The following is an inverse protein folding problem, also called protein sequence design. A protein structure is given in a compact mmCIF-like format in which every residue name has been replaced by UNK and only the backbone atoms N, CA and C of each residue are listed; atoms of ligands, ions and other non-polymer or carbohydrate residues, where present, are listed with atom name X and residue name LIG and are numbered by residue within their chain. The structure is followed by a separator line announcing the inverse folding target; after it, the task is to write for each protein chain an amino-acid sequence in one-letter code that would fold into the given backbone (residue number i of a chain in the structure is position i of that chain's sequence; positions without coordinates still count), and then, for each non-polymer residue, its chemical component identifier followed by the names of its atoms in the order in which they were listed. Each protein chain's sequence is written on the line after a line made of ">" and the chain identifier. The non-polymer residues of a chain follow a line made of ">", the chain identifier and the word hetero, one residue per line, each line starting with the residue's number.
data_IF_559971531617
#
_entry.id   IF_559971531617
#
_cell.length_a   1.000
_cell.length_b   1.000
_cell.length_c   1.000
_cell.angle_alpha   90.00
_cell.angle_beta   90.00
_cell.angle_gamma   90.00
#
_symmetry.space_group_name_H-M   'P 1'
#
loop_
_entity.id
_entity.type
_entity.pdbx_description
1 polymer ?
#
# COMPACT_ATOMS: atom_id res chain seq x y z
N UNK A 1 7.38 -15.80 13.05
CA UNK A 1 6.20 -13.78 12.73
C UNK A 1 4.56 -15.08 12.98
N UNK A 2 4.27 -14.73 14.14
CA UNK A 2 2.89 -16.01 14.65
C UNK A 2 1.87 -15.39 13.19
N UNK A 3 1.82 -16.61 13.33
CA UNK A 3 0.30 -16.79 11.91
C UNK A 3 -0.59 -15.66 11.99
N UNK A 4 -0.91 -14.44 11.11
CA UNK A 4 -2.32 -13.46 11.53
C UNK A 4 -3.68 -14.73 11.85
N UNK A 5 -4.30 -14.01 13.03
CA UNK A 5 -5.54 -14.53 13.31
C UNK A 5 -6.25 -14.06 12.20
N UNK A 6 -7.37 -15.01 12.32
CA UNK A 6 -8.89 -14.66 11.62
C UNK A 6 -9.21 -13.60 11.38
N UNK A 7 -9.45 -12.79 12.75
CA UNK A 7 -9.77 -12.08 12.82
C UNK A 7 -9.10 -10.76 12.28
N UNK A 8 -8.04 -10.81 12.72
CA UNK A 8 -7.13 -9.91 11.84
C UNK A 8 -6.89 -9.61 10.24
N UNK A 9 -7.34 -11.06 9.83
CA UNK A 9 -7.23 -10.67 8.17
C UNK A 9 -8.76 -10.51 7.65
N UNK A 10 -9.40 -10.61 8.54
CA UNK A 10 -11.25 -10.04 8.31
C UNK A 10 -10.91 -8.70 8.51
N UNK A 11 -10.63 -7.69 9.11
CA UNK A 11 -10.44 -6.62 9.34
C UNK A 11 -9.70 -6.12 8.05
N UNK A 12 -8.37 -6.81 8.23
CA UNK A 12 -7.76 -5.80 6.84
C UNK A 12 -7.96 -5.86 5.38
N UNK A 13 -8.59 -6.83 5.00
CA UNK A 13 -10.06 -7.65 4.01
C UNK A 13 -10.86 -6.48 3.32
N UNK A 14 -11.58 -6.56 5.02
CA UNK A 14 -12.62 -5.23 4.71
C UNK A 14 -12.35 -3.57 4.48
N UNK A 15 -11.02 -3.41 4.86
CA UNK A 15 -10.44 -1.96 4.88
C UNK A 15 -9.55 -1.76 3.93
N UNK A 16 -9.39 -3.00 2.98
CA UNK A 16 -9.14 -2.89 1.43
C UNK A 16 -10.02 -3.36 0.66
N UNK A 17 -11.51 -3.00 0.67
CA UNK A 17 -12.32 -3.32 -0.26
C UNK A 17 -13.20 -2.07 -0.45
N UNK A 18 -13.75 -2.18 -2.07
CA UNK A 18 -14.85 -0.95 -2.32
C UNK A 18 -16.04 -0.29 -1.30
N UNK A 19 -16.47 -1.25 -0.66
CA UNK A 19 -17.30 -1.39 0.01
C UNK A 19 -17.22 -0.73 1.53
N UNK A 20 -15.78 -0.87 1.44
CA UNK A 20 -15.27 0.38 2.89
C UNK A 20 -14.67 1.67 2.28
N UNK A 21 -14.92 1.85 1.22
CA UNK A 21 -14.66 3.43 0.73
C UNK A 21 -15.81 3.81 0.59
N UNK A 22 -16.72 3.38 0.14
CA UNK A 22 -18.37 3.82 -0.65
C UNK A 22 -18.69 3.95 1.15
N UNK A 23 -18.80 3.25 2.50
CA UNK A 23 -18.69 3.60 3.62
C UNK A 23 -18.27 4.88 3.78
N UNK A 24 -16.71 5.37 3.97
CA UNK A 24 -16.62 6.06 4.02
C UNK A 24 -17.21 7.34 3.39
N UNK A 25 -17.13 7.51 2.21
CA UNK A 25 -17.93 8.65 1.43
C UNK A 25 -19.11 8.80 2.16
N UNK A 26 -19.89 7.76 2.18
CA UNK A 26 -21.24 7.89 2.98
C UNK A 26 -20.99 8.74 4.12
N UNK A 27 -20.24 8.05 5.14
CA UNK A 27 -20.06 8.88 6.40
C UNK A 27 -19.29 10.63 6.66
N UNK A 28 -18.37 10.46 5.21
CA UNK A 28 -18.11 12.03 5.53
C UNK A 28 -19.85 12.92 4.87
N UNK A 29 -20.60 12.32 4.00
CA UNK A 29 -21.42 13.06 4.13
C UNK A 29 -22.28 13.27 5.32
N UNK A 30 -22.45 12.08 5.78
CA UNK A 30 -22.92 11.75 7.40
C UNK A 30 -22.20 13.11 8.60
N UNK A 31 -21.10 13.44 8.43
CA UNK A 31 -20.35 14.24 8.89
C UNK A 31 -20.72 15.64 8.75
N UNK A 32 -21.12 16.16 7.24
CA UNK A 32 -21.33 17.46 6.40
C UNK A 32 -22.88 17.97 7.01
N UNK A 33 -23.35 16.83 7.39
CA UNK A 33 -25.16 17.24 7.94
C UNK A 33 -25.31 17.10 9.33
N UNK A 34 -24.73 16.11 9.79
CA UNK A 34 -24.80 16.05 11.48
C UNK A 34 -23.69 16.64 12.12
N UNK A 35 -22.85 17.05 11.91
CA UNK A 35 -21.71 17.11 13.14
C UNK A 35 -21.05 18.71 13.27
N UNK A 36 -22.15 19.34 11.97
CA UNK A 36 -22.12 21.04 12.58
C UNK A 36 -23.33 21.18 13.59
N UNK A 37 -23.43 21.65 14.35
CA UNK A 37 -24.71 22.34 15.38
C UNK A 37 -24.46 23.86 15.17
N UNK A 38 -25.18 24.63 14.66
CA UNK A 38 -24.99 25.59 15.19
C UNK A 38 -25.83 26.45 16.36
N UNK A 39 -25.05 27.45 16.91
CA UNK A 39 -25.41 28.17 18.15
C UNK A 39 -25.69 29.56 18.44
N UNK A 40 -26.03 30.22 18.32
CA UNK A 40 -26.35 31.56 18.82
C UNK A 40 -25.22 31.94 19.33
N UNK A 41 -24.41 33.27 18.67
CA UNK A 41 -23.03 33.72 19.30
C UNK A 41 -23.76 35.37 19.72
N UNK A 42 -23.10 35.66 20.55
CA UNK A 42 -23.40 36.91 20.79
C UNK A 42 -22.14 38.00 21.12
N UNK A 43 -22.09 38.58 20.50
CA UNK A 43 -20.44 39.52 20.18
C UNK A 43 -20.97 40.33 21.42
N UNK A 44 -19.56 41.61 21.53
CA UNK A 44 -20.04 42.59 22.07
C UNK A 44 -20.90 43.27 21.54
N UNK A 45 -21.23 44.61 22.53
CA UNK A 45 -22.26 45.35 22.15
C UNK A 45 -23.77 45.19 21.63
N UNK A 46 -24.16 44.14 22.49
CA UNK A 46 -25.47 43.53 22.06
C UNK A 46 -26.17 42.53 20.74
N UNK A 47 -24.90 42.40 19.91
CA UNK A 47 -25.08 41.77 18.67
C UNK A 47 -25.31 40.34 18.82
N UNK A 48 -26.54 39.93 18.30
CA UNK A 48 -26.45 38.61 18.49
C UNK A 48 -26.57 37.71 16.66
N UNK A 49 -25.45 37.16 16.75
CA UNK A 49 -25.56 35.96 15.25
C UNK A 49 -26.86 34.90 15.62
N UNK A 50 -27.89 34.77 14.78
CA UNK A 50 -28.48 33.79 15.21
C UNK A 50 -28.23 32.12 14.31
N UNK A 51 -28.21 31.44 15.11
CA UNK A 51 -27.64 30.21 14.80
C UNK A 51 -28.41 30.11 13.28
N UNK A 52 -29.17 30.10 12.91
CA UNK A 52 -29.88 29.64 11.56
C UNK A 52 -29.32 30.47 10.22
N UNK A 53 -28.37 31.23 10.28
CA UNK A 53 -27.76 32.35 9.87
C UNK A 53 -26.28 31.39 9.87
N UNK A 54 -25.80 30.95 11.04
CA UNK A 54 -24.58 30.32 11.11
C UNK A 54 -24.34 29.16 10.32
N UNK A 55 -25.53 28.37 10.32
CA UNK A 55 -26.01 26.87 9.59
C UNK A 55 -25.88 27.28 7.94
N UNK A 56 -26.75 28.64 7.81
CA UNK A 56 -26.84 28.55 6.34
C UNK A 56 -25.31 29.13 5.87
N UNK A 57 -24.83 29.70 6.73
CA UNK A 57 -23.36 29.86 5.96
C UNK A 57 -22.53 28.68 5.72
N UNK A 58 -22.50 27.87 6.85
CA UNK A 58 -21.47 26.42 6.45
C UNK A 58 -22.34 25.76 5.58
N UNK A 59 -23.40 25.97 5.02
CA UNK A 59 -23.74 24.95 3.95
C UNK A 59 -23.59 26.22 2.85
N UNK A 60 -23.54 27.13 2.70
CA UNK A 60 -22.77 28.23 1.21
C UNK A 60 -21.88 27.96 1.20
N UNK A 61 -20.46 27.67 2.37
CA UNK A 61 -19.19 27.66 1.74
C UNK A 61 -18.53 26.10 1.53
N UNK A 62 -19.86 24.98 1.64
CA UNK A 62 -18.93 24.03 0.85
C UNK A 62 -18.24 23.44 -0.19
N UNK A 63 -18.13 24.43 -0.83
CA UNK A 63 -17.00 24.25 -1.56
C UNK A 63 -15.44 23.70 -1.04
N UNK A 64 -15.33 24.75 0.21
CA UNK A 64 -14.76 24.53 1.36
C UNK A 64 -14.78 23.11 1.76
N UNK A 65 -13.05 22.90 2.10
CA UNK A 65 -13.48 21.38 3.28
C UNK A 65 -13.79 21.95 4.40
N UNK A 66 -14.12 20.95 5.51
CA UNK A 66 -15.37 21.00 6.53
C UNK A 66 -14.59 22.20 7.37
N UNK A 67 -13.49 21.52 7.77
CA UNK A 67 -13.06 22.81 8.72
C UNK A 67 -12.35 24.05 8.31
N UNK A 68 -11.94 24.19 6.73
CA UNK A 68 -11.65 25.47 5.64
C UNK A 68 -12.40 26.60 6.15
N UNK A 69 -14.12 26.15 6.28
CA UNK A 69 -15.09 27.41 5.96
C UNK A 69 -15.14 27.86 7.37
N UNK A 70 -14.70 27.29 8.23
CA UNK A 70 -15.13 28.10 9.76
C UNK A 70 -14.29 29.49 9.61
N UNK A 71 -13.03 29.80 9.01
CA UNK A 71 -12.41 30.70 8.84
C UNK A 71 -13.29 31.48 7.78
N UNK A 72 -13.95 30.79 6.72
CA UNK A 72 -14.88 32.01 5.59
C UNK A 72 -15.26 32.11 6.16
N UNK A 73 -16.06 31.28 7.13
CA UNK A 73 -17.61 32.00 7.43
C UNK A 73 -17.54 33.29 8.46
N UNK A 74 -16.36 32.83 9.33
CA UNK A 74 -16.15 33.96 10.57
C UNK A 74 -15.97 35.16 9.63
N UNK A 75 -15.23 35.32 8.77
CA UNK A 75 -14.52 36.15 8.09
C UNK A 75 -15.85 36.95 7.20
N UNK A 76 -16.77 36.18 6.73
CA UNK A 76 -17.97 36.75 5.76
C UNK A 76 -19.02 37.34 6.88
N UNK A 77 -19.45 36.60 8.15
CA UNK A 77 -20.33 37.45 9.18
C UNK A 77 -19.88 38.63 9.62
N UNK A 78 -18.52 38.50 9.54
CA UNK A 78 -18.35 39.96 10.69
C UNK A 78 -18.16 40.58 9.39
N UNK A 79 -17.77 40.84 8.49
CA UNK A 79 -18.32 41.94 7.26
C UNK A 79 -19.31 41.97 7.26
N UNK A 80 -20.64 40.88 7.19
CA UNK A 80 -21.80 41.44 7.23
C UNK A 80 -21.84 42.30 8.45
N UNK A 81 -21.92 41.83 9.45
CA UNK A 81 -21.93 42.87 10.71
C UNK A 81 -21.25 44.19 10.88
N UNK A 82 -20.27 44.47 9.92
CA UNK A 82 -19.57 45.63 9.65
C UNK A 82 -20.84 46.48 9.09
N UNK A 83 -21.45 45.85 7.86
CA UNK A 83 -22.36 46.83 7.12
C UNK A 83 -23.33 46.60 7.38
N UNK A 84 -23.99 46.07 8.15
CA UNK A 84 -25.88 45.92 8.98
C UNK A 84 -25.40 46.58 10.25
N UNK A 85 -24.37 46.30 11.20
CA UNK A 85 -24.41 47.47 12.39
C UNK A 85 -23.66 48.54 12.76
N UNK A 86 -23.03 49.05 11.76
CA UNK A 86 -21.84 49.70 11.55
C UNK A 86 -20.78 49.38 12.88
N UNK A 87 -20.64 48.34 12.93
CA UNK A 87 -19.80 47.34 13.95
C UNK A 87 -18.27 47.54 13.54
N UNK A 88 -17.66 47.98 14.44
CA UNK A 88 -15.90 47.82 14.33
C UNK A 88 -15.48 46.79 14.94
N UNK A 89 -14.81 45.77 14.03
CA UNK A 89 -14.64 44.34 14.55
C UNK A 89 -12.93 44.38 15.03
N UNK A 90 -12.98 43.88 15.68
CA UNK A 90 -11.58 43.56 16.50
C UNK A 90 -11.03 42.31 16.23
N UNK A 91 -9.59 42.24 16.64
CA UNK A 91 -8.77 40.96 16.26
C UNK A 91 -9.36 39.98 17.67
N UNK A 92 -9.61 40.35 18.73
CA UNK A 92 -10.59 39.67 19.72
C UNK A 92 -11.69 38.75 19.23
N UNK A 93 -12.77 39.98 18.79
CA UNK A 93 -13.79 39.73 18.43
C UNK A 93 -13.85 38.52 17.31
N UNK A 94 -12.81 38.84 16.26
CA UNK A 94 -12.44 37.64 15.00
C UNK A 94 -12.18 36.58 15.65
N UNK A 95 -11.32 36.09 16.65
CA UNK A 95 -10.60 34.82 17.58
C UNK A 95 -12.08 34.80 18.45
N UNK A 96 -12.76 35.33 18.57
CA UNK A 96 -13.39 34.73 19.68
C UNK A 96 -14.81 34.32 18.74
N UNK A 97 -15.06 34.55 17.61
CA UNK A 97 -16.30 33.94 16.92
C UNK A 97 -15.61 32.79 15.92
N UNK A 98 -14.52 32.77 15.57
CA UNK A 98 -14.11 31.64 15.01
C UNK A 98 -13.90 30.73 16.09
N UNK A 99 -13.34 30.82 17.33
CA UNK A 99 -13.32 29.71 18.23
C UNK A 99 -14.78 29.39 18.75
N UNK A 100 -15.80 30.13 18.60
CA UNK A 100 -17.20 29.38 18.89
C UNK A 100 -17.65 28.80 17.26
N UNK A 101 -17.52 28.99 16.41
CA UNK A 101 -17.80 28.25 15.43
C UNK A 101 -17.17 26.88 15.17
N UNK A 102 -15.91 27.16 15.61
CA UNK A 102 -14.96 26.34 15.55
C UNK A 102 -15.36 24.66 16.28
N UNK A 103 -16.02 25.44 17.93
CA UNK A 103 -16.76 24.76 19.13
C UNK A 103 -18.16 23.92 18.42
N UNK A 104 -18.60 24.68 17.54
CA UNK A 104 -19.83 23.68 16.46
C UNK A 104 -19.95 22.42 15.95
N UNK A 105 -18.67 22.62 15.33
CA UNK A 105 -18.49 21.20 15.13
C UNK A 105 -17.58 19.88 15.73
N UNK A 106 -18.05 18.80 16.01
CA UNK A 106 -18.12 17.89 16.84
C UNK A 106 -16.82 17.05 16.13
N UNK A 107 -16.19 17.05 14.92
CA UNK A 107 -16.02 16.69 13.89
C UNK A 107 -13.93 17.07 13.95
N UNK A 108 -13.49 17.45 15.47
CA UNK A 108 -12.30 18.07 15.21
C UNK A 108 -11.20 17.47 15.94
N UNK A 109 -11.06 16.01 16.15
CA UNK A 109 -10.15 15.24 16.27
C UNK A 109 -10.24 14.41 15.00
N UNK A 110 -9.64 13.75 14.25
CA UNK A 110 -9.54 12.71 13.40
C UNK A 110 -9.60 11.42 13.64
N UNK A 111 -9.26 10.84 14.62
CA UNK A 111 -8.58 9.86 15.55
C UNK A 111 -10.56 9.63 15.99
N UNK A 112 -10.99 9.96 16.85
CA UNK A 112 -12.46 10.25 17.06
C UNK A 112 -13.45 10.20 16.27
N UNK A 113 -13.30 11.06 15.08
CA UNK A 113 -14.10 10.96 13.43
C UNK A 113 -13.92 9.37 13.15
N UNK A 114 -12.87 8.97 13.35
CA UNK A 114 -12.57 7.67 12.47
C UNK A 114 -12.84 6.17 13.55
N UNK A 115 -12.94 6.45 14.71
CA UNK A 115 -13.85 5.14 15.34
C UNK A 115 -15.15 5.48 15.54
N UNK A 116 -15.90 6.95 15.50
CA UNK A 116 -17.24 7.24 15.15
C UNK A 116 -17.57 6.57 13.57
N UNK A 117 -16.59 6.66 12.85
CA UNK A 117 -17.13 5.84 11.61
C UNK A 117 -17.27 4.55 11.58
N UNK A 118 -16.49 3.66 12.61
CA UNK A 118 -16.66 2.16 12.93
C UNK A 118 -18.28 1.91 13.51
N UNK A 119 -18.45 2.96 14.29
CA UNK A 119 -20.13 3.16 14.77
C UNK A 119 -20.91 2.93 14.21
N UNK A 120 -21.02 4.17 13.08
CA UNK A 120 -22.20 4.33 12.25
C UNK A 120 -22.29 3.22 11.46
N UNK A 121 -21.44 2.54 11.14
CA UNK A 121 -21.64 1.13 9.92
C UNK A 121 -21.95 -0.11 10.85
N UNK A 122 -22.08 0.39 11.99
CA UNK A 122 -22.35 -1.10 13.03
C UNK A 122 -21.35 -2.02 12.97
N UNK A 123 -20.12 -1.73 12.93
CA UNK A 123 -18.94 -3.14 12.84
C UNK A 123 -17.60 -2.70 14.17
N UNK A 124 -18.07 -1.94 15.54
CA UNK A 124 -16.86 -1.17 16.52
C UNK A 124 -16.24 -2.41 16.56
N UNK A 125 -16.01 -3.88 16.31
CA UNK A 125 -14.92 -4.67 16.25
C UNK A 125 -14.05 -4.55 15.73
N UNK A 126 -14.09 -4.37 14.25
CA UNK A 126 -13.35 -4.06 12.65
C UNK A 126 -12.14 -2.78 13.46
N UNK A 127 -12.38 -1.66 13.94
CA UNK A 127 -11.24 -0.58 14.90
C UNK A 127 -10.30 -1.39 15.91
N UNK A 128 -9.35 -1.86 16.03
CA UNK A 128 -8.54 -2.68 16.99
C UNK A 128 -7.37 -1.42 17.24
N UNK A 129 -7.32 -0.71 18.26
CA UNK A 129 -5.71 -0.11 18.53
C UNK A 129 -4.68 -1.58 19.15
N UNK A 130 -3.62 -1.37 18.93
CA UNK A 130 -2.54 -2.31 19.37
C UNK A 130 -2.17 -1.78 20.95
N UNK A 131 -1.20 -2.49 21.60
CA UNK A 131 -0.44 -2.00 22.95
C UNK A 131 0.18 -0.82 22.39
N UNK A 132 0.26 -0.15 23.19
CA UNK A 132 0.92 1.29 23.40
C UNK A 132 0.13 2.89 22.33
N UNK A 133 -1.18 2.04 21.92
CA UNK A 133 -2.07 3.41 21.34
C UNK A 133 -1.65 3.56 19.51
N UNK A 134 -1.20 2.42 19.06
CA UNK A 134 -0.65 2.33 18.31
C UNK A 134 -1.81 1.97 16.94
N UNK A 135 -1.84 2.86 15.62
CA UNK A 135 -2.84 1.57 14.57
C UNK A 135 -2.59 0.92 14.15
N UNK A 136 -3.41 0.04 13.12
CA UNK A 136 -2.98 -1.26 12.31
C UNK A 136 -2.60 -0.40 10.86
N UNK A 137 -1.68 -0.45 10.59
CA UNK A 137 -1.15 -0.49 9.15
C UNK A 137 -2.37 0.00 8.32
N UNK A 138 -3.13 -1.25 8.31
CA UNK A 138 -4.82 -0.55 7.43
C UNK A 138 -5.29 0.67 7.95
N UNK A 139 -5.14 1.22 8.92
CA UNK A 139 -6.09 2.31 9.83
C UNK A 139 -5.44 3.71 8.73
N UNK A 140 -4.12 3.51 8.55
CA UNK A 140 -3.01 5.12 7.94
C UNK A 140 -4.06 5.65 7.03
N UNK A 141 -4.31 4.70 6.24
CA UNK A 141 -4.87 5.60 4.83
C UNK A 141 -6.10 6.05 4.97
N UNK A 142 -7.14 5.21 5.30
CA UNK A 142 -8.18 5.65 5.61
C UNK A 142 -8.40 7.01 6.97
N UNK A 143 -7.69 6.93 7.91
CA UNK A 143 -7.73 7.78 8.52
C UNK A 143 -7.64 8.96 7.67
N UNK A 144 -6.02 9.51 6.88
CA UNK A 144 -5.46 9.74 6.19
C UNK A 144 -6.81 10.86 5.02
N UNK A 145 -7.54 9.73 4.49
CA UNK A 145 -8.79 9.44 3.33
C UNK A 145 -9.76 10.62 4.54
N UNK A 146 -9.94 10.77 5.71
CA UNK A 146 -10.84 11.45 6.33
C UNK A 146 -10.25 12.68 6.68
N UNK A 147 -8.99 12.63 7.06
CA UNK A 147 -7.97 13.97 7.63
C UNK A 147 -8.04 15.18 6.25
N UNK A 148 -7.86 14.46 5.04
CA UNK A 148 -8.48 15.10 3.65
C UNK A 148 -9.45 15.53 3.43
N UNK A 149 -10.84 14.90 3.49
CA UNK A 149 -11.85 15.29 3.50
C UNK A 149 -12.55 16.46 4.39
N UNK A 150 -12.17 16.57 5.81
CA UNK A 150 -12.27 17.19 6.96
C UNK A 150 -11.32 18.68 6.50
N UNK A 151 -10.28 18.58 6.82
CA UNK A 151 -9.17 19.69 6.65
C UNK A 151 -8.64 20.12 5.46
N UNK A 152 -8.68 19.28 4.09
CA UNK A 152 -8.46 19.81 2.70
C UNK A 152 -6.93 19.24 2.54
N UNK A 153 -6.62 19.09 1.52
CA UNK A 153 -4.93 18.91 1.27
C UNK A 153 -4.94 18.52 0.15
N UNK A 154 -3.96 19.94 -0.85
CA UNK A 154 -3.31 19.22 -2.37
C UNK A 154 -2.02 19.55 -2.65
N UNK A 155 -1.60 18.78 -3.40
CA UNK A 155 -0.37 19.20 -3.90
C UNK A 155 -0.23 20.06 -5.29
N UNK A 156 -0.55 21.10 -5.38
CA UNK A 156 -1.06 20.93 -6.99
C UNK A 156 0.65 21.91 -7.55
N UNK A 157 1.61 21.78 -6.86
CA UNK A 157 3.16 21.96 -7.50
C UNK A 157 3.41 20.71 -8.47
N UNK A 158 3.11 19.41 -7.98
CA UNK A 158 3.05 18.16 -9.15
C UNK A 158 2.04 18.39 -9.98
N UNK A 159 2.94 17.73 -11.16
CA UNK A 159 2.37 18.30 -12.33
C UNK A 159 1.91 17.16 -13.28
N UNK A 160 2.84 15.50 -12.88
CA UNK A 160 2.88 14.12 -13.14
C UNK A 160 2.96 13.84 -12.53
N UNK A 161 2.04 12.99 -11.51
CA UNK A 161 2.19 11.50 -10.55
C UNK A 161 2.60 9.95 -11.28
N UNK A 162 3.84 9.46 -10.87
CA UNK A 162 4.31 8.47 -12.06
C UNK A 162 4.20 7.07 -10.75
N UNK A 163 3.48 6.22 -10.21
CA UNK A 163 2.64 4.90 -9.21
C UNK A 163 3.01 3.70 -10.17
N UNK A 164 4.23 3.80 -9.35
CA UNK A 164 5.24 1.99 -9.79
C UNK A 164 4.70 1.08 -8.69
N UNK A 165 4.44 -0.41 -9.09
CA UNK A 165 4.11 -1.54 -8.27
C UNK A 165 2.32 -1.40 -7.98
N UNK A 166 1.90 -0.90 -8.83
CA UNK A 166 0.38 -0.55 -8.81
C UNK A 166 -0.72 -1.88 -7.90
N UNK A 167 0.11 -2.89 -7.96
CA UNK A 167 -0.50 -4.20 -7.04
C UNK A 167 -0.65 -4.26 -5.74
N UNK A 168 0.72 -3.22 -5.00
CA UNK A 168 0.75 -2.97 -3.63
C UNK A 168 -0.01 -1.96 -2.92
N UNK A 169 -0.70 -1.25 -3.89
CA UNK A 169 -1.65 -0.49 -3.08
C UNK A 169 -3.22 -0.94 -2.90
N UNK A 170 -3.84 -0.57 -1.62
CA UNK A 170 -5.05 -0.40 -1.50
C UNK A 170 -5.91 0.71 -1.96
N UNK A 171 -7.79 0.13 -2.55
CA UNK A 171 -8.23 0.79 -3.33
C UNK A 171 -8.39 2.27 -2.39
N UNK A 172 -8.35 2.31 -1.03
CA UNK A 172 -8.29 3.47 -0.22
C UNK A 172 -7.44 4.18 -0.53
N UNK A 173 -5.88 3.87 -0.11
CA UNK A 173 -4.43 4.40 -0.85
C UNK A 173 -4.76 4.90 -1.98
N UNK A 174 -5.55 4.72 -3.30
CA UNK A 174 -5.99 5.03 -4.36
C UNK A 174 -6.31 6.45 -4.07
N UNK A 175 -7.68 6.51 -3.42
CA UNK A 175 -8.33 7.36 -3.11
C UNK A 175 -7.55 8.73 -2.49
N UNK A 176 -7.05 8.09 -1.71
CA UNK A 176 -5.72 9.05 -1.15
C UNK A 176 -5.19 9.97 -1.87
N UNK A 177 -4.11 9.09 -2.68
CA UNK A 177 -3.46 9.39 -3.84
C UNK A 177 -4.15 10.68 -4.73
N UNK A 178 -5.05 10.49 -5.39
CA UNK A 178 -6.41 11.01 -5.77
C UNK A 178 -6.53 12.38 -5.59
N UNK A 179 -7.10 12.50 -4.19
CA UNK A 179 -6.92 13.86 -3.47
C UNK A 179 -6.08 14.28 -3.11
N UNK A 180 -4.44 13.63 -2.77
CA UNK A 180 -3.42 14.75 -2.60
C UNK A 180 -3.10 14.98 -4.38
N UNK A 181 -3.06 14.64 -5.01
CA UNK A 181 -2.19 14.79 -6.59
C UNK A 181 -3.23 15.11 -7.83
N UNK A 182 -4.13 15.98 -7.38
CA UNK A 182 -4.93 16.64 -8.90
C UNK A 182 -4.46 16.55 -10.27
N UNK A 183 -3.64 16.15 -10.44
CA UNK A 183 -2.45 16.06 -11.92
C UNK A 183 -2.67 14.96 -12.37
N UNK A 184 -2.27 14.62 -13.83
CA UNK A 184 -2.24 13.61 -14.19
C UNK A 184 -1.38 12.47 -14.21
N UNK A 185 -1.90 11.40 -14.01
CA UNK A 185 -1.02 9.99 -13.37
C UNK A 185 -0.53 9.12 -14.28
N UNK A 186 0.35 8.48 -13.95
CA UNK A 186 0.70 6.96 -14.57
C UNK A 186 0.38 6.50 -13.91
N UNK A 187 0.35 4.91 -14.30
CA UNK A 187 0.41 4.00 -12.63
C UNK A 187 0.89 2.88 -13.75
N UNK A 188 1.82 1.92 -13.10
CA UNK A 188 2.39 0.61 -13.52
C UNK A 188 2.42 -0.04 -12.63
N UNK A 189 3.03 -1.37 -12.94
CA UNK A 189 2.69 -2.69 -12.51
C UNK A 189 2.55 -4.15 -12.95
N UNK A 190 2.46 -4.94 -12.22
CA UNK A 190 2.42 -6.57 -12.12
C UNK A 190 1.23 -7.12 -11.60
N UNK A 191 -0.17 -7.45 -11.99
CA UNK A 191 -1.15 -7.94 -10.97
C UNK A 191 -0.81 -9.28 -10.68
N UNK A 192 -0.10 -9.91 -11.21
CA UNK A 192 0.56 -11.54 -10.97
C UNK A 192 1.71 -11.52 -10.24
N UNK A 193 2.56 -10.16 -10.27
CA UNK A 193 3.44 -10.01 -8.91
C UNK A 193 3.11 -9.38 -7.52
N UNK A 194 1.81 -9.37 -7.44
CA UNK A 194 0.94 -9.34 -6.24
C UNK A 194 1.64 -10.63 -4.86
N UNK A 195 2.30 -10.12 -3.67
CA UNK A 195 2.09 -10.54 -2.85
C UNK A 195 1.92 -10.76 -1.70
N UNK A 196 1.13 -9.38 -1.40
CA UNK A 196 0.45 -8.93 -0.67
C UNK A 196 -1.36 -9.22 -0.95
N UNK A 197 -1.26 -10.10 0.32
CA UNK A 197 -2.55 -10.84 0.72
C UNK A 197 -4.18 -10.02 0.19
N UNK A 198 -4.12 -8.95 0.92
CA UNK A 198 -4.87 -8.16 1.02
C UNK A 198 -5.16 -6.95 0.27
N UNK A 199 -4.27 -6.88 -0.53
CA UNK A 199 -4.35 -5.51 -1.70
C UNK A 199 -4.37 -5.85 -3.15
N UNK A 200 -4.31 -6.46 -3.63
CA UNK A 200 -4.53 -7.21 -5.16
C UNK A 200 -5.39 -6.24 -6.02
N UNK A 201 -5.08 -5.11 -6.52
CA UNK A 201 -5.50 -3.85 -7.33
C UNK A 201 -4.97 -4.87 -8.50
N UNK A 202 -5.97 -4.78 -9.50
CA UNK A 202 -6.23 -5.36 -10.49
C UNK A 202 -5.51 -3.92 -11.83
N UNK A 203 -5.58 -3.81 -12.81
CA UNK A 203 -6.10 -2.69 -13.63
C UNK A 203 -7.15 -2.58 -13.64
N UNK A 204 -8.27 -2.75 -13.83
CA UNK A 204 -9.67 -2.78 -13.60
C UNK A 204 -10.14 -2.51 -12.71
N UNK A 205 -9.71 -3.12 -11.30
CA UNK A 205 -10.03 -2.29 -10.62
C UNK A 205 -9.45 -0.83 -10.11
N UNK A 206 -8.20 -0.91 -10.72
CA UNK A 206 -7.70 0.86 -10.45
C UNK A 206 -8.32 1.68 -11.32
N UNK A 207 -8.71 0.93 -12.70
CA UNK A 207 -9.85 2.02 -13.68
C UNK A 207 -10.90 2.50 -12.89
N UNK A 208 -11.37 1.54 -12.37
CA UNK A 208 -12.40 1.97 -11.05
C UNK A 208 -11.90 3.12 -10.43
N UNK A 209 -11.47 3.18 -9.56
CA UNK A 209 -11.05 4.27 -8.56
C UNK A 209 -10.91 5.69 -9.71
N UNK A 210 -10.54 5.57 -10.71
CA UNK A 210 -10.28 6.79 -11.53
C UNK A 210 -11.47 6.84 -13.24
N UNK A 211 -11.92 8.51 -12.55
CA UNK A 211 -13.29 8.81 -13.46
C UNK A 211 -12.65 8.33 -15.04
N UNK A 212 -11.85 8.91 -15.28
CA UNK A 212 -10.73 8.79 -17.11
C UNK A 212 -9.10 8.02 -17.01
N UNK A 213 -9.05 7.11 -17.87
CA UNK A 213 -8.33 6.30 -17.40
C UNK A 213 -8.10 5.05 -18.54
N UNK A 214 -6.93 5.23 -19.39
CA UNK A 214 -6.77 4.01 -20.65
C UNK A 214 -5.96 2.87 -20.11
N UNK A 215 -6.44 1.67 -20.17
CA UNK A 215 -5.41 0.54 -19.64
C UNK A 215 -4.69 0.04 -21.28
N UNK A 216 -3.02 0.01 -20.81
CA UNK A 216 -2.34 -0.06 -21.78
C UNK A 216 -1.43 -1.33 -20.96
N UNK A 217 -2.12 -2.59 -22.22
CA UNK A 217 -1.03 -3.64 -21.79
C UNK A 217 0.67 -4.05 -22.17
N UNK A 218 1.44 -4.14 -21.64
CA UNK A 218 2.75 -4.68 -22.41
C UNK A 218 2.78 -5.92 -22.20
N UNK A 219 2.63 -6.65 -23.32
CA UNK A 219 2.43 -8.33 -23.41
C UNK A 219 4.06 -8.93 -23.70
N UNK A 220 4.98 -8.31 -24.01
CA UNK A 220 6.53 -8.68 -24.00
C UNK A 220 7.30 -8.95 -22.92
N UNK A 221 7.86 -9.26 -22.83
CA UNK A 221 9.24 -9.71 -21.43
C UNK A 221 10.36 -9.49 -21.99
N UNK A 222 11.33 -8.66 -21.46
CA UNK A 222 12.59 -8.41 -21.80
C UNK A 222 13.49 -8.99 -21.01
N UNK A 223 13.01 -8.91 -19.79
CA UNK A 223 14.18 -9.25 -19.02
C UNK A 223 15.15 -10.49 -18.51
N UNK A 224 13.88 -11.40 -18.78
CA UNK A 224 14.61 -13.06 -18.56
C UNK A 224 14.48 -13.32 -19.75
N UNK A 225 15.14 -14.78 -19.79
CA UNK A 225 15.47 -15.34 -21.58
C UNK A 225 14.23 -16.09 -22.02
N UNK A 226 13.97 -17.13 -22.59
CA UNK A 226 13.05 -17.36 -23.50
C UNK A 226 12.61 -18.49 -22.47
N UNK A 227 13.24 -19.40 -22.00
CA UNK A 227 13.39 -20.80 -21.11
C UNK A 227 13.08 -20.49 -19.39
N UNK A 228 13.42 -19.12 -18.89
CA UNK A 228 12.95 -18.38 -17.45
C UNK A 228 11.21 -18.22 -17.73
N UNK A 229 11.15 -17.51 -18.75
CA UNK A 229 9.72 -17.07 -19.23
C UNK A 229 8.81 -17.68 -19.12
N UNK A 230 9.18 -18.38 -20.06
CA UNK A 230 8.37 -20.08 -20.18
C UNK A 230 8.25 -20.92 -19.42
N UNK A 231 9.13 -20.75 -18.42
CA UNK A 231 8.80 -21.30 -16.93
C UNK A 231 8.39 -20.88 -16.03
N UNK A 232 8.28 -20.04 -15.62
CA UNK A 232 7.12 -18.65 -15.37
C UNK A 232 5.90 -18.34 -15.04
N UNK A 233 5.48 -18.82 -16.46
CA UNK A 233 4.21 -18.97 -17.05
C UNK A 233 3.80 -20.23 -17.13
N UNK A 234 4.60 -21.43 -16.47
CA UNK A 234 3.96 -22.77 -16.17
C UNK A 234 3.28 -22.21 -14.37
N UNK A 235 4.13 -21.75 -13.77
CA UNK A 235 3.76 -21.50 -12.26
C UNK A 235 2.71 -20.66 -12.30
N UNK A 236 2.85 -19.32 -13.14
CA UNK A 236 1.54 -18.44 -13.16
C UNK A 236 1.23 -18.47 -14.55
N UNK A 237 0.28 -18.36 -15.57
CA UNK A 237 -0.21 -18.02 -16.69
C UNK A 237 -0.75 -17.00 -16.76
N UNK A 238 -0.29 -15.85 -17.42
CA UNK A 238 -0.56 -14.41 -17.77
C UNK A 238 -0.77 -14.55 -19.11
N UNK A 239 -1.97 -13.91 -19.61
CA UNK A 239 -2.57 -13.65 -20.73
C UNK A 239 -1.74 -12.86 -21.58
N UNK A 240 -1.20 -13.58 -23.36
CA UNK A 240 -1.31 -12.82 -23.44
C UNK A 240 0.38 -11.96 -23.66
N UNK A 241 0.95 -12.75 -22.19
CA UNK A 241 2.88 -12.66 -21.94
C UNK A 241 3.99 -13.50 -23.32
N UNK A 242 4.50 -12.63 -23.91
CA UNK A 242 5.29 -13.23 -24.92
C UNK A 242 6.85 -13.11 -24.39
N UNK A 243 7.51 -14.10 -24.55
CA UNK A 243 8.94 -13.66 -24.37
C UNK A 243 9.68 -13.53 -25.78
N UNK A 244 10.59 -13.10 -25.28
CA UNK A 244 11.55 -11.84 -26.42
C UNK A 244 12.46 -13.26 -26.59
N UNK A 245 12.95 -13.88 -27.95
CA UNK A 245 13.69 -14.59 -28.32
C UNK A 245 15.31 -14.40 -28.02
N UNK A 246 15.70 -13.97 -26.99
CA UNK A 246 17.06 -14.39 -26.24
C UNK A 246 16.71 -15.86 -25.12
N UNK A 247 17.80 -16.77 -25.93
CA UNK A 247 17.48 -17.99 -25.22
C UNK A 247 18.82 -18.03 -24.20
N UNK A 248 18.83 -18.71 -23.45
CA UNK A 248 19.61 -19.38 -22.78
C UNK A 248 19.47 -20.64 -21.75
N UNK A 249 20.23 -20.78 -20.71
CA UNK A 249 20.14 -22.45 -19.86
C UNK A 249 18.50 -22.59 -19.53
N UNK A 250 18.42 -23.73 -19.80
CA UNK A 250 16.42 -24.08 -19.39
C UNK A 250 16.86 -24.18 -17.89
N UNK A 251 15.77 -23.48 -16.99
CA UNK A 251 15.61 -23.62 -15.45
C UNK A 251 16.03 -25.17 -14.94
N UNK A 252 16.97 -24.97 -14.03
CA UNK A 252 17.06 -26.43 -12.83
C UNK A 252 16.51 -26.85 -12.16
N UNK A 253 15.96 -27.50 -11.71
CA UNK A 253 15.33 -28.06 -11.14
C UNK A 253 16.05 -29.64 -10.02
N UNK A 254 16.32 -28.88 -9.08
CA UNK A 254 17.50 -30.17 -7.94
C UNK A 254 16.71 -30.49 -6.85
N UNK A 255 16.75 -32.20 -7.01
CA UNK A 255 15.72 -32.66 -5.74
C UNK A 255 17.35 -33.20 -4.83
N UNK A 256 17.30 -33.66 -3.43
CA UNK A 256 18.31 -33.44 -2.76
C UNK A 256 17.51 -34.70 -1.80
N UNK A 257 18.35 -35.50 -0.97
CA UNK A 257 17.71 -36.70 0.26
C UNK A 257 17.16 -35.52 1.05
N UNK A 258 17.84 -34.75 1.81
CA UNK A 258 17.48 -34.10 2.96
C UNK A 258 18.03 -32.83 2.93
N UNK A 259 17.90 -31.68 4.06
CA UNK A 259 18.11 -30.27 4.51
C UNK A 259 19.79 -30.24 3.94
N UNK A 260 20.45 -31.10 4.47
CA UNK A 260 22.16 -31.06 4.19
C UNK A 260 22.72 -31.17 3.50
N UNK A 261 22.36 -32.01 2.67
CA UNK A 261 22.24 -32.38 1.40
C UNK A 261 22.02 -31.34 0.38
N UNK A 262 20.80 -30.61 0.58
CA UNK A 262 20.58 -29.54 -0.26
C UNK A 262 21.43 -28.09 0.29
N UNK A 263 21.64 -27.73 1.56
CA UNK A 263 22.58 -26.74 1.91
C UNK A 263 24.01 -27.26 1.00
N UNK A 264 24.31 -27.96 0.97
CA UNK A 264 25.63 -28.42 0.42
C UNK A 264 25.33 -28.60 -0.79
N UNK A 265 24.58 -28.54 -1.46
CA UNK A 265 24.30 -28.11 -2.74
C UNK A 265 23.88 -26.62 -3.56
N UNK A 266 23.61 -25.95 -2.43
CA UNK A 266 23.99 -24.94 -2.62
C UNK A 266 24.91 -24.01 -2.79
N UNK A 267 26.10 -24.69 -1.83
CA UNK A 267 27.24 -23.98 -1.60
C UNK A 267 28.30 -24.64 -2.84
N UNK A 268 27.77 -25.55 -3.48
CA UNK A 268 28.57 -25.74 -4.88
C UNK A 268 27.76 -24.92 -6.40
N UNK A 269 26.36 -24.19 -5.79
CA UNK A 269 25.74 -23.45 -7.02
C UNK A 269 26.61 -22.41 -6.80
N UNK A 270 26.91 -22.02 -5.39
CA UNK A 270 27.75 -20.57 -4.91
C UNK A 270 28.77 -20.73 -5.86
N UNK A 271 29.27 -21.66 -5.62
CA UNK A 271 31.27 -21.64 -5.79
C UNK A 271 30.94 -22.01 -7.61
N UNK A 272 29.86 -22.71 -8.12
CA UNK A 272 29.88 -22.11 -9.69
C UNK A 272 29.60 -20.62 -10.16
N UNK A 273 28.86 -20.03 -9.28
CA UNK A 273 28.81 -18.97 -9.95
C UNK A 273 29.66 -17.87 -9.38
N UNK A 274 30.92 -18.11 -8.87
CA UNK A 274 31.95 -17.39 -8.55
C UNK A 274 32.87 -17.55 -9.76
N UNK A 275 32.87 -18.81 -10.91
CA UNK A 275 33.48 -19.13 -11.43
C UNK A 275 33.16 -19.10 -13.07
N UNK A 276 31.88 -18.09 -12.82
CA UNK A 276 31.11 -17.67 -14.01
C UNK A 276 31.32 -15.92 -13.95
N UNK A 277 30.93 -15.70 -15.39
CA UNK A 277 30.94 -14.38 -16.28
C UNK A 277 29.82 -13.42 -15.46
N UNK A 278 29.01 -14.24 -14.79
CA UNK A 278 27.84 -13.09 -13.88
C UNK A 278 28.34 -12.37 -13.02
N UNK A 279 27.36 -10.89 -12.78
CA UNK A 279 27.51 -10.44 -11.76
C UNK A 279 27.03 -10.28 -10.63
N UNK A 280 26.13 -10.63 -10.44
CA UNK A 280 24.38 -10.91 -9.21
C UNK A 280 23.76 -12.21 -8.97
N UNK A 281 24.00 -12.87 -7.76
CA UNK A 281 23.09 -14.28 -7.61
C UNK A 281 22.48 -13.38 -6.69
N UNK A 282 21.14 -13.85 -6.70
CA UNK A 282 20.27 -13.74 -5.90
C UNK A 282 19.60 -15.42 -5.10
N UNK A 283 19.78 -15.39 -3.55
CA UNK A 283 19.63 -16.60 -3.33
C UNK A 283 18.15 -16.31 -2.72
N UNK A 284 17.06 -16.61 -2.96
CA UNK A 284 15.39 -16.07 -3.14
C UNK A 284 14.55 -16.94 -2.02
N UNK A 285 14.48 -16.86 -1.04
CA UNK A 285 14.15 -17.48 0.02
C UNK A 285 11.93 -17.23 0.09
N UNK A 286 11.35 -17.99 0.01
CA UNK A 286 9.62 -17.58 0.84
C UNK A 286 9.76 -16.27 1.69
N UNK A 287 10.59 -16.48 2.82
CA UNK A 287 10.31 -15.89 4.30
C UNK A 287 11.76 -15.06 4.15
N UNK A 288 11.59 -14.03 5.06
CA UNK A 288 12.44 -13.75 5.87
C UNK A 288 13.17 -14.56 6.66
N UNK A 289 12.58 -15.32 7.59
CA UNK A 289 12.79 -15.97 8.66
C UNK A 289 13.66 -17.14 8.09
N UNK A 290 13.35 -17.72 6.87
CA UNK A 290 13.85 -18.91 6.29
C UNK A 290 14.99 -18.09 5.87
N UNK A 291 15.39 -17.04 5.03
CA UNK A 291 16.44 -16.53 4.49
C UNK A 291 17.57 -16.10 5.60
N UNK A 292 16.84 -15.65 6.73
CA UNK A 292 17.95 -15.60 7.80
C UNK A 292 18.85 -16.97 8.66
N UNK A 293 17.65 -17.65 8.58
CA UNK A 293 18.43 -19.40 9.10
C UNK A 293 19.73 -19.66 7.55
N UNK A 294 19.34 -19.61 6.74
CA UNK A 294 20.22 -20.16 5.49
C UNK A 294 21.63 -19.08 5.55
N UNK A 295 20.91 -18.00 5.91
CA UNK A 295 22.04 -17.02 6.27
C UNK A 295 23.09 -17.24 6.99
N UNK A 296 22.79 -17.72 8.50
CA UNK A 296 23.34 -18.59 9.91
C UNK A 296 23.98 -19.61 9.31
N UNK A 297 23.93 -20.35 8.30
CA UNK A 297 23.99 -21.71 8.17
C UNK A 297 25.33 -21.19 7.22
N UNK A 298 25.12 -20.55 5.70
CA UNK A 298 26.29 -20.27 5.10
C UNK A 298 27.24 -19.14 5.81
N UNK A 299 27.41 -18.54 6.57
CA UNK A 299 28.48 -17.46 7.48
C UNK A 299 29.83 -18.61 7.55
N UNK A 300 29.93 -19.51 7.63
CA UNK A 300 30.95 -20.58 7.15
C UNK A 300 31.63 -20.69 5.98
N UNK A 301 30.76 -20.79 5.02
CA UNK A 301 31.19 -21.17 3.98
C UNK A 301 31.74 -19.62 2.98
N UNK A 302 30.85 -18.87 3.17
CA UNK A 302 30.64 -17.49 2.58
C UNK A 302 30.82 -16.57 2.73
N UNK A 303 31.51 -15.66 3.19
CA UNK A 303 31.76 -14.45 3.17
C UNK A 303 31.28 -13.34 2.90
N UNK A 304 31.51 -13.40 1.44
CA UNK A 304 30.96 -12.32 0.77
C UNK A 304 29.12 -12.44 0.52
N UNK A 305 27.99 -13.00 1.05
CA UNK A 305 27.19 -12.97 1.11
C UNK A 305 26.81 -11.88 1.97
N UNK A 306 25.35 -11.30 1.27
CA UNK A 306 24.85 -10.05 1.70
C UNK A 306 23.32 -10.66 2.03
N UNK A 307 22.91 -10.29 3.56
CA UNK A 307 21.61 -10.56 3.87
C UNK A 307 20.78 -9.41 3.25
N UNK A 308 19.52 -9.38 2.87
CA UNK A 308 19.29 -8.22 2.58
C UNK A 308 17.51 -8.48 2.94
N UNK A 309 17.58 -7.87 4.24
CA UNK A 309 16.28 -7.83 5.35
C UNK A 309 15.65 -6.33 4.96
N UNK A 310 14.35 -6.35 5.85
CA UNK A 310 13.82 -4.78 5.79
C UNK A 310 14.25 -3.69 6.56
N UNK A 311 15.71 -4.38 7.09
CA UNK A 311 16.51 -3.16 8.09
C UNK A 311 17.75 -2.81 7.29
N UNK A 312 18.13 -3.34 5.98
CA UNK A 312 19.44 -3.14 5.39
C UNK A 312 19.07 -1.56 4.87
N UNK A 313 20.13 -1.11 4.78
CA UNK A 313 20.32 0.51 4.92
C UNK A 313 20.96 0.38 3.30
N UNK A 314 21.10 -0.16 2.82
CA UNK A 314 22.45 -0.55 1.21
C UNK A 314 22.07 -1.60 0.46
N UNK A 315 22.19 -1.03 -0.47
CA UNK A 315 22.09 -2.57 -1.28
C UNK A 315 23.54 -2.64 -1.60
N UNK A 316 23.92 -3.73 -1.79
CA UNK A 316 25.41 -4.04 -2.24
C UNK A 316 25.18 -5.05 -3.56
N UNK A 317 26.42 -5.00 -4.81
CA UNK A 317 26.18 -5.85 -5.67
C UNK A 317 26.85 -7.49 -5.21
N UNK A 318 26.38 -8.05 -5.84
CA UNK A 318 26.95 -9.97 -5.61
C UNK A 318 26.16 -11.01 -5.31
N UNK A 319 26.53 -11.52 -4.62
CA UNK A 319 25.41 -12.08 -3.84
C UNK A 319 24.87 -11.83 -2.55
N UNK A 320 23.42 -11.64 -3.22
CA UNK A 320 22.59 -11.65 -2.47
C UNK A 320 21.64 -12.78 -1.38
N UNK A 321 21.16 -12.53 -0.39
CA UNK A 321 20.51 -13.69 -0.08
C UNK A 321 19.43 -12.75 0.74
N UNK A 322 17.82 -13.17 0.53
CA UNK A 322 16.85 -12.59 0.49
C UNK A 322 15.35 -12.45 0.66
N UNK A 323 14.34 -12.47 0.89
CA UNK A 323 12.86 -13.02 0.37
C UNK A 323 12.40 -12.56 -0.63
N UNK A 324 11.32 -13.78 -1.13
CA UNK A 324 10.50 -13.29 -2.61
C UNK A 324 10.10 -11.69 -2.59
N UNK A 325 9.42 -11.28 -0.63
CA UNK A 325 9.09 -9.90 -0.73
C UNK A 325 10.13 -8.94 -0.79
N UNK A 326 11.23 -9.01 0.02
CA UNK A 326 12.49 -7.88 -0.36
C UNK A 326 12.98 -8.24 -1.68
N UNK A 327 12.90 -9.09 -2.50
CA UNK A 327 13.45 -9.45 -3.73
C UNK A 327 12.79 -8.88 -4.94
N UNK A 328 11.47 -8.30 -4.70
CA UNK A 328 10.50 -6.99 -5.72
C UNK A 328 11.17 -6.21 -5.78
N UNK A 329 11.41 -5.61 -7.63
CA UNK A 329 12.24 -4.56 -7.99
C UNK A 329 13.28 -5.09 -8.27
N UNK A 330 13.92 -6.21 -7.53
CA UNK A 330 15.45 -6.19 -7.95
C UNK A 330 15.59 -7.42 -9.36
N UNK A 331 16.59 -7.39 -9.44
CA UNK A 331 17.09 -8.35 -10.79
C UNK A 331 18.80 -9.10 -10.54
N UNK A 332 18.86 -9.91 -11.11
CA UNK A 332 20.14 -11.16 -10.90
C UNK A 332 20.34 -11.91 -12.30
N UNK A 333 21.01 -11.52 -12.56
CA UNK A 333 21.99 -12.72 -13.43
C UNK A 333 21.73 -13.95 -12.97
N UNK A 334 21.85 -14.34 -12.50
CA UNK A 334 21.63 -15.72 -11.72
C UNK A 334 20.34 -15.61 -10.12
N UNK A 335 19.95 -16.41 -10.12
CA UNK A 335 18.81 -16.82 -9.13
C UNK A 335 18.93 -18.17 -8.28
N UNK A 336 19.05 -18.71 -7.01
CA UNK A 336 18.57 -19.28 -6.56
C UNK A 336 17.48 -19.61 -5.72
N UNK A 337 16.70 -20.71 -5.95
CA UNK A 337 15.20 -20.57 -5.03
C UNK A 337 15.94 -21.63 -4.49
N UNK A 338 15.96 -21.91 -2.97
CA UNK A 338 15.68 -22.66 -1.81
C UNK A 338 14.68 -23.45 -1.34
N UNK A 339 14.30 -24.98 -1.26
CA UNK A 339 13.31 -25.31 0.20
C UNK A 339 11.99 -25.10 -1.27
N UNK A 340 11.56 -25.30 -2.18
CA UNK A 340 10.63 -25.55 -3.04
C UNK A 340 9.75 -26.99 -3.43
N UNK A 341 9.19 -27.26 -2.10
CA UNK A 341 8.72 -28.36 -1.46
C UNK A 341 7.29 -28.03 -1.21
N UNK A 342 6.20 -29.03 -0.82
CA UNK A 342 4.82 -28.91 -0.37
C UNK A 342 4.59 -28.58 0.88
N UNK A 343 5.97 -28.37 1.83
CA UNK A 343 6.03 -27.41 2.83
C UNK A 343 5.96 -26.08 3.08
N UNK A 344 6.17 -25.96 1.89
CA UNK A 344 6.41 -24.40 1.78
C UNK A 344 5.98 -24.03 1.33
N UNK A 345 5.05 -24.15 -0.24
CA UNK A 345 4.90 -23.51 -1.34
C UNK A 345 2.96 -24.43 -1.42
N UNK A 346 2.11 -24.12 -0.84
CA UNK A 346 0.91 -24.72 -0.99
C UNK A 346 -0.26 -23.80 -1.22
N UNK A 347 -0.36 -22.62 -0.83
CA UNK A 347 -0.96 -21.15 -1.13
C UNK A 347 -0.95 -20.53 -2.89
N UNK A 348 -2.27 -19.92 -3.41
CA UNK A 348 -2.01 -18.84 -4.24
C UNK A 348 -1.26 -17.47 -3.96
N UNK A 349 -0.69 -17.56 -2.67
CA UNK A 349 0.23 -16.59 -2.52
C UNK A 349 1.45 -17.07 -2.64
N UNK A 350 1.78 -18.06 -2.29
CA UNK A 350 2.99 -18.83 -2.29
C UNK A 350 3.35 -18.93 -3.68
N UNK A 351 2.28 -19.43 -4.27
CA UNK A 351 2.68 -19.58 -6.39
C UNK A 351 2.79 -17.81 -6.79
N UNK A 352 2.51 -16.67 -6.21
CA UNK A 352 2.79 -15.56 -6.06
C UNK A 352 4.08 -15.24 -6.20
N UNK A 353 4.40 -15.80 -4.77
CA UNK A 353 5.84 -15.59 -4.18
C UNK A 353 6.94 -16.48 -5.18
N UNK A 354 7.01 -17.57 -5.41
CA UNK A 354 7.67 -18.19 -6.45
C UNK A 354 7.64 -18.01 -7.84
N UNK A 355 6.45 -17.14 -8.39
CA UNK A 355 6.29 -16.36 -9.11
C UNK A 355 7.17 -15.23 -9.26
N UNK A 356 7.27 -14.39 -8.57
CA UNK A 356 8.20 -13.25 -8.36
C UNK A 356 9.33 -13.56 -7.99
N UNK A 357 9.97 -14.95 -7.18
CA UNK A 357 11.68 -14.81 -7.06
C UNK A 357 11.86 -15.34 -8.69
N UNK A 358 11.53 -16.11 -9.19
CA UNK A 358 11.74 -16.77 -11.05
C UNK A 358 11.99 -16.11 -11.37
N UNK A 359 10.94 -14.68 -11.76
CA UNK A 359 10.65 -13.58 -12.73
C UNK A 359 12.04 -12.83 -11.68
N UNK A 360 12.69 -12.77 -10.85
CA UNK A 360 13.72 -12.02 -10.66
C UNK A 360 15.47 -12.43 -11.73
N UNK A 361 15.49 -13.94 -12.48
CA UNK A 361 16.39 -14.44 -13.15
C UNK A 361 16.60 -13.87 -14.67
N UNK A 362 17.69 -13.52 -14.55
CA UNK A 362 17.59 -13.00 -15.87
C UNK A 362 17.94 -14.05 -17.12
N UNK A 363 19.64 -14.69 -16.55
CA UNK A 363 20.08 -15.37 -17.16
C UNK A 363 19.95 -17.23 -17.28
N UNK A 364 20.40 -17.25 -15.59
CA UNK A 364 20.03 -18.65 -15.01
C UNK A 364 19.51 -18.62 -13.78
N UNK A 365 18.77 -20.02 -13.65
CA UNK A 365 17.52 -20.07 -12.71
C UNK A 365 17.48 -21.48 -12.27
N UNK A 366 18.09 -21.71 -10.70
CA UNK A 366 17.98 -23.35 -10.05
C UNK A 366 16.54 -22.66 -8.52
N UNK A 367 16.27 -24.11 -9.07
CA UNK A 367 15.13 -24.15 -7.68
C UNK A 367 15.76 -25.68 -6.89
N UNK A 368 15.66 -25.76 -6.47
CA UNK A 368 16.25 -26.68 -4.73
C UNK A 368 14.96 -27.32 -3.89
N UNK A 369 14.94 -28.26 -3.84
CA UNK A 369 14.15 -28.97 -2.70
C UNK A 369 14.68 -30.36 -2.32
N UNK A 370 14.49 -30.29 -0.58
CA UNK A 370 14.72 -31.91 0.14
C UNK A 370 13.37 -32.70 0.70
N UNK A 371 12.38 -32.38 -0.51
CA UNK A 371 11.26 -33.34 0.04
C UNK A 371 10.36 -33.65 -1.10
N UNK A 372 9.16 -33.80 -1.00
CA UNK A 372 8.20 -34.05 -2.35
C UNK A 372 8.07 -32.59 -2.87
N UNK A 373 8.35 -32.83 -4.72
CA UNK A 373 8.97 -31.89 -5.54
C UNK A 373 6.66 -31.03 -5.29
N UNK A 374 6.81 -29.90 -5.46
CA UNK A 374 5.64 -28.75 -5.33
C UNK A 374 5.34 -29.17 -6.53
N UNK A 375 3.38 -29.57 -7.00
CA UNK A 375 2.87 -29.07 -7.96
C UNK A 375 3.02 -28.17 -9.01
N UNK A 376 3.14 -26.58 -8.01
CA UNK A 376 3.68 -25.26 -9.13
C UNK A 376 4.57 -25.64 -10.44
N UNK A 377 5.65 -26.59 -9.66
CA UNK A 377 6.43 -26.87 -10.62
C UNK A 377 7.01 -27.94 -11.70
N UNK A 378 6.05 -28.40 -11.77
CA UNK A 378 5.77 -29.80 -12.62
C UNK A 378 6.22 -29.25 -14.57
#
# INVERSE_FOLDING_TARGET
>A
MTKPTPDFVRRIQYKASFDFISSLDRFILHIENHYFRAKDVKLTGHITIPSEFIEEQFHRFNRYPMRQRFEAMTDYILDMMKVQYAFTVTTAERNFLKKEIKGMFAGNNDLQVYKDFFTYIDKPELFKMRKNRTLEYADLAPLAYLHIALEGSTKNSVKHLLIDEMQDYTPVQYKVIQKLFPCRKTVLGDASQSVNSYGSSTAEMIQKSFVTGEIMKLCKSYRSTYEITNFAQKIRPTANLEPIARHGEKPQILQYKNEKEELSGIIDLISRYRKSAYKSLGIICKTESQAKVLADELKGHAADIHFLSNQSAVFVQGIILTSAHMAKGLEFDEVIIPEVDDKNYHSEIDRNMLYVAVTRAMHRLTLTYSGAKHSFII
#
